data_IF_095785617106
#
_entry.id   IF_095785617106
#
_cell.length_a   1.000
_cell.length_b   1.000
_cell.length_c   1.000
_cell.angle_alpha   90.00
_cell.angle_beta   90.00
_cell.angle_gamma   90.00
#
_symmetry.space_group_name_H-M   'P 1'
#
loop_
_entity.id
_entity.type
_entity.pdbx_description
1 polymer ?
#
# COMPACT_ATOMS: atom_id res chain seq x y z
N UNK A 1 16.14 5.17 3.08
CA UNK A 1 14.85 4.64 3.39
C UNK A 1 14.69 4.74 4.79
N UNK A 2 14.61 4.03 5.85
CA UNK A 2 14.33 4.63 7.18
C UNK A 2 14.10 5.55 7.84
N UNK A 3 14.68 6.37 8.21
CA UNK A 3 14.74 8.07 7.51
C UNK A 3 13.01 8.48 7.44
N UNK A 4 13.30 8.35 6.17
CA UNK A 4 11.88 8.75 5.33
C UNK A 4 10.69 8.02 6.31
N UNK A 5 10.80 6.62 6.18
CA UNK A 5 9.84 6.28 6.85
C UNK A 5 9.39 6.56 8.52
N UNK A 6 10.48 6.61 9.16
CA UNK A 6 10.11 7.44 10.25
C UNK A 6 9.75 8.69 10.09
N UNK A 7 9.70 9.81 9.88
CA UNK A 7 9.23 10.94 9.05
C UNK A 7 7.82 11.13 8.63
N UNK A 8 7.99 10.01 7.71
CA UNK A 8 6.32 9.82 7.21
C UNK A 8 5.09 9.58 8.32
N UNK A 9 5.89 8.44 9.44
CA UNK A 9 5.15 8.00 10.59
C UNK A 9 4.93 9.41 11.39
N UNK A 10 5.99 10.55 11.80
CA UNK A 10 5.76 11.23 12.55
C UNK A 10 4.66 12.61 12.24
N UNK A 11 4.65 12.62 10.14
CA UNK A 11 4.05 13.19 9.80
C UNK A 11 2.54 12.91 9.94
N UNK A 12 2.13 11.63 9.75
CA UNK A 12 0.67 10.88 10.27
C UNK A 12 0.38 11.41 11.68
N UNK A 13 1.26 11.19 13.02
CA UNK A 13 0.94 11.05 14.22
C UNK A 13 0.26 12.67 14.67
N UNK A 14 1.07 13.71 14.09
CA UNK A 14 0.77 15.19 14.10
C UNK A 14 -0.39 15.47 13.34
N UNK A 15 -0.22 15.09 12.09
CA UNK A 15 -1.42 15.61 11.00
C UNK A 15 -2.95 14.73 11.52
N UNK A 16 -2.51 13.41 12.36
CA UNK A 16 -3.96 12.77 12.38
C UNK A 16 -4.74 12.29 11.04
N UNK A 17 -3.98 12.36 9.95
CA UNK A 17 -4.44 11.29 8.77
C UNK A 17 -5.66 12.36 7.89
N UNK A 18 -6.52 11.64 7.19
CA UNK A 18 -7.17 12.08 5.59
C UNK A 18 -8.67 11.90 6.22
N UNK A 19 -9.33 12.42 6.41
CA UNK A 19 -10.64 12.08 6.66
C UNK A 19 -11.35 11.09 5.82
N UNK A 20 -10.94 11.00 4.64
CA UNK A 20 -11.67 9.62 4.09
C UNK A 20 -10.04 9.19 3.97
N UNK A 21 -9.86 8.31 4.04
CA UNK A 21 -8.45 7.21 4.34
C UNK A 21 -8.44 6.65 2.96
N UNK A 22 -9.50 6.54 1.96
CA UNK A 22 -8.89 6.14 0.75
C UNK A 22 -8.23 6.99 -0.24
N UNK A 23 -8.28 8.58 0.39
CA UNK A 23 -7.59 9.66 -0.71
C UNK A 23 -6.17 9.05 0.16
N UNK A 24 -6.11 9.05 1.25
CA UNK A 24 -4.21 8.80 1.78
C UNK A 24 -3.68 7.67 1.20
N UNK A 25 -4.84 6.17 1.07
CA UNK A 25 -3.68 5.53 0.04
C UNK A 25 -3.84 5.69 -1.54
N UNK A 26 -4.36 6.91 -2.05
CA UNK A 26 -4.73 6.96 -3.67
C UNK A 26 -3.22 7.76 -3.59
N UNK A 27 -3.68 8.97 -2.74
CA UNK A 27 -2.30 9.93 -2.85
C UNK A 27 -0.77 9.00 -2.46
N UNK A 28 -0.86 8.79 -1.49
CA UNK A 28 0.36 7.36 -1.06
C UNK A 28 0.80 7.04 -1.83
N UNK A 29 0.11 6.07 -2.51
CA UNK A 29 0.76 5.32 -4.05
C UNK A 29 1.20 6.10 -4.88
N UNK A 30 0.40 7.01 -5.56
CA UNK A 30 0.81 8.11 -6.57
C UNK A 30 1.91 9.01 -6.41
N UNK A 31 2.01 9.17 -5.37
CA UNK A 31 3.43 10.18 -4.78
C UNK A 31 4.48 9.03 -4.39
N UNK A 32 4.49 7.69 -3.71
CA UNK A 32 5.46 6.55 -4.26
C UNK A 32 6.00 6.25 -5.43
N UNK A 33 4.95 6.11 -6.45
CA UNK A 33 4.73 5.93 -7.89
C UNK A 33 6.19 6.91 -8.40
N UNK A 34 5.37 8.19 -8.50
CA UNK A 34 6.57 8.96 -8.59
C UNK A 34 7.75 9.73 -8.35
N UNK A 35 8.03 9.67 -6.90
CA UNK A 35 9.32 9.76 -6.22
C UNK A 35 9.78 8.58 -5.87
N UNK A 36 9.43 7.85 -5.72
CA UNK A 36 10.01 6.25 -5.11
C UNK A 36 10.46 5.28 -6.24
N UNK A 37 9.83 5.41 -7.54
CA UNK A 37 10.11 4.59 -8.56
C UNK A 37 10.23 4.84 -9.73
N UNK A 38 9.25 6.13 -10.75
CA UNK A 38 9.61 6.76 -11.79
C UNK A 38 10.74 7.38 -11.44
N UNK A 39 10.72 8.71 -11.03
CA UNK A 39 11.86 9.68 -10.67
C UNK A 39 12.97 9.04 -10.27
N UNK A 40 12.84 8.06 -9.60
CA UNK A 40 14.11 7.07 -8.90
C UNK A 40 14.70 6.28 -9.62
N UNK A 41 14.57 6.08 -10.64
CA UNK A 41 14.70 5.12 -11.86
C UNK A 41 15.43 5.78 -13.11
N UNK A 42 14.68 7.17 -13.10
CA UNK A 42 15.41 8.33 -14.17
C UNK A 42 16.79 9.02 -13.22
N UNK A 43 16.88 8.83 -12.20
CA UNK A 43 18.04 9.68 -11.03
C UNK A 43 19.19 9.09 -11.64
N UNK A 44 19.95 10.29 -12.56
CA UNK A 44 21.82 9.51 -12.76
C UNK A 44 23.01 10.80 -11.81
N UNK A 45 22.08 11.06 -10.50
CA UNK A 45 22.76 11.36 -9.08
C UNK A 45 22.30 11.35 -7.88
N UNK A 46 23.65 10.33 -7.73
CA UNK A 46 23.31 9.84 -6.02
C UNK A 46 22.63 10.96 -4.77
N UNK A 47 23.00 12.38 -4.74
CA UNK A 47 22.19 13.67 -4.46
C UNK A 47 20.73 13.31 -4.58
N UNK A 48 20.55 13.07 -5.77
CA UNK A 48 18.87 13.38 -6.14
C UNK A 48 18.23 11.76 -5.74
N UNK A 49 19.01 10.58 -6.07
CA UNK A 49 18.64 9.34 -5.54
C UNK A 49 17.97 9.29 -4.39
N UNK A 50 19.03 9.83 -3.07
CA UNK A 50 19.03 9.79 -1.71
C UNK A 50 17.73 10.76 -1.60
N UNK A 51 17.34 12.09 -2.02
CA UNK A 51 16.18 12.81 -1.93
C UNK A 51 14.98 11.69 -2.33
N UNK A 52 14.98 11.71 -3.28
CA UNK A 52 13.77 10.87 -4.14
C UNK A 52 13.69 9.63 -3.55
N UNK A 53 14.32 8.63 -2.77
CA UNK A 53 14.29 7.39 -1.73
C UNK A 53 13.56 7.95 -1.08
N UNK A 54 13.90 9.34 -0.27
CA UNK A 54 13.40 9.78 1.06
C UNK A 54 11.94 9.91 0.72
N UNK A 55 11.85 10.47 -0.23
CA UNK A 55 10.56 11.43 -0.42
C UNK A 55 9.58 10.18 -0.61
N UNK A 56 9.82 8.98 -1.39
CA UNK A 56 9.33 7.70 -1.52
C UNK A 56 8.82 7.38 -0.30
N UNK A 57 9.79 7.24 0.42
CA UNK A 57 9.82 6.47 1.82
C UNK A 57 8.74 7.24 2.77
N UNK A 58 8.54 8.11 2.67
CA UNK A 58 7.72 8.77 3.23
C UNK A 58 6.04 8.63 3.09
N UNK A 59 5.26 7.83 1.91
CA UNK A 59 4.66 7.19 1.75
C UNK A 59 3.90 6.57 2.32
N UNK A 60 4.99 5.53 2.49
CA UNK A 60 4.59 4.29 3.32
C UNK A 60 4.08 4.04 4.47
N UNK A 61 4.52 5.12 5.34
CA UNK A 61 3.48 4.66 6.79
C UNK A 61 1.98 5.72 6.48
N UNK A 62 2.18 6.39 5.61
CA UNK A 62 0.79 7.35 5.33
C UNK A 62 -0.32 6.14 4.48
N UNK A 63 0.44 4.92 3.48
CA UNK A 63 -0.39 4.14 2.95
C UNK A 63 -0.83 3.54 3.10
N UNK A 64 0.12 2.67 5.03
CA UNK A 64 -0.42 1.99 5.78
C UNK A 64 -1.04 2.47 6.61
N UNK A 65 -0.91 3.31 7.16
CA UNK A 65 -2.01 4.36 8.49
C UNK A 65 -3.37 4.16 8.09
N UNK A 66 -3.55 4.71 6.72
CA UNK A 66 -4.91 4.96 5.73
C UNK A 66 -5.10 3.68 5.63
N UNK A 67 -4.50 2.56 5.43
CA UNK A 67 -5.31 1.39 4.76
C UNK A 67 -5.38 0.59 6.10
N UNK A 68 -4.40 0.20 6.81
CA UNK A 68 -4.84 -0.54 8.13
C UNK A 68 -5.92 0.43 8.95
N UNK A 69 -6.60 1.43 8.77
CA UNK A 69 -7.70 2.30 9.21
C UNK A 69 -9.26 1.69 8.74
N UNK A 70 -8.49 1.88 7.58
CA UNK A 70 -9.91 1.75 7.22
C UNK A 70 -10.32 -0.29 7.18
N UNK A 71 -9.37 -1.15 6.68
CA UNK A 71 -9.40 -2.73 6.97
C UNK A 71 -10.13 -2.85 8.86
N UNK A 72 -9.77 -1.95 10.06
CA UNK A 72 -10.05 -1.92 10.84
C UNK A 72 -11.51 -1.44 11.49
N UNK A 73 -11.83 -0.41 10.92
CA UNK A 73 -13.02 -0.04 10.69
C UNK A 73 -14.38 -0.62 10.36
N UNK A 74 -13.60 -1.69 8.74
CA UNK A 74 -14.53 -2.44 8.08
C UNK A 74 -14.65 -3.76 8.50
N UNK A 75 -13.83 -4.48 9.17
CA UNK A 75 -13.64 -5.96 9.82
C UNK A 75 -14.13 -6.42 11.24
N UNK A 76 -15.11 -6.59 11.46
CA UNK A 76 -15.58 -7.47 12.55
C UNK A 76 -14.39 -8.04 14.03
N UNK A 77 -13.72 -7.33 15.16
CA UNK A 77 -13.44 -7.51 16.29
C UNK A 77 -12.62 -9.11 16.14
N UNK A 78 -13.67 -9.79 16.01
CA UNK A 78 -13.82 -11.59 16.50
C UNK A 78 -13.17 -11.71 15.01
N UNK A 79 -13.29 -11.78 13.65
CA UNK A 79 -12.45 -11.81 12.29
C UNK A 79 -11.24 -11.10 11.94
N UNK A 80 -10.50 -9.97 12.68
CA UNK A 80 -9.53 -9.18 12.46
C UNK A 80 -8.25 -9.88 12.54
N UNK A 81 -8.05 -11.05 13.40
CA UNK A 81 -7.02 -11.93 13.68
C UNK A 81 -6.70 -12.60 12.35
N UNK A 82 -7.66 -13.84 11.38
CA UNK A 82 -8.01 -14.21 10.68
C UNK A 82 -7.55 -13.07 9.39
N UNK A 83 -8.33 -12.05 9.27
CA UNK A 83 -8.29 -11.25 7.86
C UNK A 83 -7.32 -11.08 7.31
N UNK A 84 -6.73 -10.63 8.95
CA UNK A 84 -5.05 -9.48 8.86
C UNK A 84 -4.03 -10.46 8.34
N UNK A 85 -3.94 -11.98 9.03
CA UNK A 85 -3.42 -12.75 8.62
C UNK A 85 -3.02 -13.39 7.54
N UNK A 86 -4.50 -13.56 6.94
CA UNK A 86 -4.76 -13.49 5.07
C UNK A 86 -4.02 -13.01 4.72
N UNK A 87 -4.49 -11.73 4.81
CA UNK A 87 -3.33 -10.34 3.67
C UNK A 87 -1.98 -10.39 4.27
N UNK A 88 -1.67 -10.49 5.41
CA UNK A 88 -0.17 -10.47 5.69
C UNK A 88 0.38 -11.38 4.99
N UNK A 89 -0.10 -13.25 4.74
CA UNK A 89 0.15 -13.85 3.80
C UNK A 89 0.27 -13.62 2.23
N UNK A 90 -0.41 -13.32 1.57
CA UNK A 90 -1.12 -12.49 0.48
C UNK A 90 0.54 -11.86 0.30
N UNK A 91 0.79 -10.68 0.82
CA UNK A 91 1.95 -10.15 0.79
C UNK A 91 3.42 -10.46 0.89
N UNK A 92 3.60 -11.26 1.55
CA UNK A 92 4.68 -11.81 2.22
C UNK A 92 5.52 -13.24 1.18
N UNK A 93 4.56 -13.84 0.64
CA UNK A 93 4.79 -14.39 -1.11
C UNK A 93 4.94 -13.72 -1.98
N UNK A 94 4.67 -12.20 -1.89
CA UNK A 94 5.22 -11.43 -3.41
C UNK A 94 6.50 -11.10 -3.05
N UNK A 95 6.83 -10.68 -1.53
CA UNK A 95 8.49 -10.47 -1.19
C UNK A 95 10.00 -11.15 -2.02
N UNK A 96 10.07 -12.73 -2.20
CA UNK A 96 10.41 -13.36 -2.91
C UNK A 96 10.45 -13.89 -4.48
N UNK A 97 9.16 -13.71 -4.92
CA UNK A 97 9.02 -13.85 -5.85
C UNK A 97 9.34 -12.47 -6.96
N UNK A 98 8.61 -11.56 -6.45
CA UNK A 98 8.75 -10.07 -7.15
C UNK A 98 10.77 -9.92 -7.61
N UNK A 99 11.22 -9.51 -6.56
CA UNK A 99 12.77 -9.22 -7.14
C UNK A 99 13.48 -10.62 -7.63
N UNK A 100 13.07 -11.80 -7.60
CA UNK A 100 13.79 -12.57 -8.52
C UNK A 100 13.23 -12.41 -10.15
N UNK A 101 11.67 -12.19 -10.49
CA UNK A 101 11.39 -11.22 -11.79
C UNK A 101 11.92 -10.58 -12.23
N UNK A 102 12.11 -9.37 -11.34
CA UNK A 102 12.49 -8.38 -11.63
C UNK A 102 14.12 -8.22 -11.42
N UNK A 103 14.62 -8.76 -10.95
CA UNK A 103 16.16 -8.84 -11.19
C UNK A 103 16.87 -9.48 -12.24
N UNK A 104 16.12 -10.76 -12.65
CA UNK A 104 15.97 -11.69 -13.93
C UNK A 104 15.57 -10.77 -15.55
N UNK A 105 14.76 -9.83 -14.97
CA UNK A 105 13.75 -9.15 -16.42
C UNK A 105 14.95 -8.12 -16.71
N UNK A 106 15.46 -7.35 -15.92
CA UNK A 106 16.34 -6.17 -15.56
C UNK A 106 17.95 -7.00 -16.33
N UNK A 107 18.30 -7.88 -15.75
CA UNK A 107 19.99 -8.39 -15.86
C UNK A 107 19.91 -9.38 -17.12
N UNK A 108 18.82 -9.79 -17.37
CA UNK A 108 18.87 -10.59 -19.02
C UNK A 108 18.23 -10.14 -19.96
N UNK A 109 16.92 -9.23 -19.80
CA UNK A 109 15.91 -8.61 -20.90
C UNK A 109 16.94 -6.95 -20.93
N UNK A 110 16.19 -5.90 -20.33
CA UNK A 110 16.14 -4.82 -20.75
C UNK A 110 17.63 -4.48 -20.23
N UNK A 111 19.04 -4.93 -19.58
CA UNK A 111 20.04 -3.93 -19.83
C UNK A 111 20.59 -4.80 -21.12
N UNK A 112 21.06 -6.08 -21.54
CA UNK A 112 21.47 -6.24 -22.77
C UNK A 112 20.64 -5.12 -23.84
N UNK A 113 19.49 -5.15 -23.95
CA UNK A 113 18.40 -4.18 -25.09
C UNK A 113 18.88 -3.00 -25.29
N UNK A 114 19.00 -2.41 -23.66
CA UNK A 114 19.69 -0.77 -23.88
C UNK A 114 21.39 -0.74 -23.87
N UNK A 115 21.91 -2.01 -23.85
CA UNK A 115 23.63 -1.72 -24.08
C UNK A 115 24.00 -1.73 -25.74
N UNK A 116 22.78 -2.60 -26.40
CA UNK A 116 22.86 -2.61 -28.24
C UNK A 116 22.33 -1.51 -28.64
N UNK A 117 23.47 -0.42 -28.94
CA UNK A 117 23.31 0.77 -29.41
C UNK A 117 22.63 0.73 -30.77
N UNK A 118 22.60 -0.19 -31.67
CA UNK A 118 22.20 -0.27 -32.75
C UNK A 118 20.84 -0.20 -32.86
N UNK A 119 19.52 -0.53 -31.60
CA UNK A 119 18.71 -1.18 -31.51
C UNK A 119 17.57 0.45 -31.31
N UNK A 120 16.55 0.53 -31.91
CA UNK A 120 15.84 1.83 -32.28
C UNK A 120 15.14 2.37 -30.51
N UNK A 121 14.92 1.11 -30.18
CA UNK A 121 14.72 1.24 -28.07
C UNK A 121 15.51 1.91 -27.40
N UNK A 122 16.93 1.21 -27.27
CA UNK A 122 17.87 1.83 -27.07
C UNK A 122 18.27 2.98 -27.55
N UNK A 123 18.25 3.83 -28.24
CA UNK A 123 18.39 5.11 -28.96
C UNK A 123 17.25 6.29 -27.99
N UNK A 124 16.21 5.85 -28.27
CA UNK A 124 15.01 6.50 -27.17
C UNK A 124 14.85 6.36 -26.27
N UNK A 125 15.78 5.33 -25.06
CA UNK A 125 15.21 4.80 -23.87
C UNK A 125 17.03 5.15 -23.00
N UNK A 126 17.94 4.75 -23.92
CA UNK A 126 19.22 4.73 -23.21
C UNK A 126 19.49 6.63 -22.47
N UNK A 127 19.05 7.58 -23.37
CA UNK A 127 19.31 9.09 -22.63
C UNK A 127 18.96 9.77 -21.55
N UNK A 128 17.90 8.67 -21.01
CA UNK A 128 16.95 8.17 -19.35
C UNK A 128 17.62 7.67 -18.63
N UNK A 129 18.04 6.23 -18.89
CA UNK A 129 18.29 5.38 -17.95
C UNK A 129 20.14 5.00 -18.24
N UNK A 130 20.89 5.83 -19.02
CA UNK A 130 22.15 4.99 -19.49
C UNK A 130 21.73 3.86 -20.48
N UNK A 131 23.34 3.56 -20.96
CA UNK A 131 23.45 1.86 -22.05
C UNK A 131 24.46 1.37 -20.76
N UNK A 132 25.01 1.24 -19.55
CA UNK A 132 25.79 0.74 -18.99
C UNK A 132 25.45 0.01 -17.79
N UNK A 133 25.94 -0.78 -16.88
CA UNK A 133 25.68 -1.65 -15.67
C UNK A 133 24.58 -0.87 -14.81
N UNK A 134 23.03 -1.95 -14.85
CA UNK A 134 22.26 -1.39 -13.73
C UNK A 134 20.93 -0.41 -14.72
N UNK A 135 21.43 -0.03 -15.99
CA UNK A 135 20.28 0.68 -16.72
C UNK A 135 18.86 -0.21 -17.08
N UNK A 136 19.49 -1.44 -16.61
CA UNK A 136 17.93 -2.38 -16.91
C UNK A 136 17.03 -2.05 -15.87
N UNK A 137 17.60 -2.30 -14.38
CA UNK A 137 17.02 -1.93 -13.23
C UNK A 137 16.44 -0.89 -12.84
N UNK A 138 17.19 0.27 -13.25
CA UNK A 138 16.68 1.81 -13.47
C UNK A 138 15.30 2.11 -14.59
N UNK A 139 15.67 1.56 -15.50
CA UNK A 139 14.09 1.47 -16.81
C UNK A 139 13.27 0.69 -15.55
N UNK A 140 13.38 -0.73 -15.50
CA UNK A 140 12.09 -1.17 -15.08
C UNK A 140 11.53 -0.96 -13.77
N UNK A 141 12.25 -0.27 -12.93
CA UNK A 141 11.58 0.51 -11.38
C UNK A 141 10.89 1.43 -12.18
N UNK A 142 11.15 2.18 -13.30
CA UNK A 142 10.60 3.66 -13.70
C UNK A 142 8.75 2.81 -14.43
N UNK A 143 9.25 1.64 -15.09
CA UNK A 143 8.23 1.22 -15.84
C UNK A 143 6.74 0.57 -15.08
N UNK A 144 7.44 0.00 -13.98
CA UNK A 144 7.12 -0.55 -12.40
C UNK A 144 6.03 0.22 -12.02
N UNK A 145 6.66 1.78 -11.43
CA UNK A 145 5.94 2.98 -10.64
C UNK A 145 4.71 3.38 -12.04
N UNK A 146 5.05 3.66 -13.34
CA UNK A 146 4.12 3.62 -14.16
C UNK A 146 3.05 2.90 -13.89
N UNK A 147 3.28 1.44 -14.19
CA UNK A 147 1.63 0.29 -13.75
C UNK A 147 1.62 0.82 -12.85
N UNK A 148 2.38 0.93 -11.53
CA UNK A 148 1.31 1.57 -10.74
C UNK A 148 0.51 2.48 -10.75
N UNK A 149 1.08 3.87 -10.76
CA UNK A 149 -0.02 5.14 -11.36
C UNK A 149 -0.93 4.61 -12.17
N UNK A 150 -1.01 3.87 -13.15
CA UNK A 150 -1.98 3.23 -14.11
C UNK A 150 -2.99 2.61 -12.87
N UNK A 151 -2.32 1.33 -12.19
CA UNK A 151 -3.68 0.33 -11.75
C UNK A 151 -3.79 1.24 -10.68
N UNK A 152 -3.22 2.30 -9.55
CA UNK A 152 -4.10 2.85 -8.59
C UNK A 152 -5.17 4.03 -9.36
N UNK A 153 -4.85 4.20 -10.73
CA UNK A 153 -5.74 5.38 -11.13
C UNK A 153 -6.87 4.57 -11.81
N UNK A 154 -6.77 3.17 -11.98
CA UNK A 154 -8.25 2.63 -12.56
C UNK A 154 -8.52 2.24 -11.75
N UNK A 155 -8.31 1.79 -10.71
CA UNK A 155 -8.44 1.19 -9.38
C UNK A 155 -9.69 2.64 -8.56
N UNK A 156 -8.98 3.98 -8.43
CA UNK A 156 -9.90 4.90 -8.16
C UNK A 156 -10.66 5.10 -9.16
N UNK A 157 -10.44 5.01 -10.44
CA UNK A 157 -11.73 5.36 -11.11
C UNK A 157 -13.19 4.96 -10.95
N UNK A 158 -13.02 4.02 -10.32
CA UNK A 158 -14.38 2.51 -9.97
C UNK A 158 -14.77 3.43 -8.49
N UNK A 159 -16.32 3.96 -8.76
CA UNK A 159 -16.81 4.65 -7.61
C UNK A 159 -17.00 3.69 -5.86
N UNK A 160 -16.94 2.64 -6.22
CA UNK A 160 -17.23 1.18 -5.19
C UNK A 160 -15.59 1.32 -4.38
N UNK A 161 -14.15 1.86 -4.71
CA UNK A 161 -13.11 1.96 -4.51
C UNK A 161 -13.34 3.57 -3.86
N UNK A 162 -13.30 3.98 -4.38
CA UNK A 162 -13.47 5.89 -3.98
C UNK A 162 -14.19 6.10 -2.40
N UNK A 163 -15.62 5.04 -2.77
CA UNK A 163 -16.51 5.05 -1.26
C UNK A 163 -16.65 4.05 -0.79
N UNK A 164 -15.87 3.32 -0.60
CA UNK A 164 -15.62 2.00 0.07
C UNK A 164 -15.83 2.13 1.53
N UNK A 165 -15.71 3.54 2.21
CA UNK A 165 -15.83 3.99 3.64
C UNK A 165 -17.50 4.41 3.87
N UNK A 166 -18.10 4.41 2.86
CA UNK A 166 -19.75 5.16 3.04
C UNK A 166 -20.26 3.74 2.38
N UNK A 167 -20.01 2.70 1.23
CA UNK A 167 -20.69 1.70 0.74
C UNK A 167 -21.10 0.85 1.89
N UNK A 168 -20.10 0.09 2.50
CA UNK A 168 -20.06 -0.66 3.47
C UNK A 168 -20.24 -0.34 5.12
N UNK A 169 -20.82 -0.64 6.04
CA UNK A 169 -21.31 -0.44 7.28
C UNK A 169 -19.87 -0.31 8.10
N UNK A 170 -19.64 0.69 9.25
CA UNK A 170 -18.62 0.29 10.35
C UNK A 170 -18.88 -0.90 10.76
N UNK A 171 -18.10 -1.38 11.73
CA UNK A 171 -18.82 -2.73 12.40
C UNK A 171 -19.23 -1.77 13.85
N UNK A 172 -20.29 -2.37 14.27
CA UNK A 172 -21.19 -1.37 15.89
C UNK A 172 -19.95 -2.15 16.19
N UNK A 173 -19.34 -1.04 17.59
CA UNK A 173 -18.83 -1.75 18.45
C UNK A 173 -19.45 -2.02 19.55
N UNK A 174 -21.08 -2.30 20.04
CA UNK A 174 -21.84 -2.17 20.45
C UNK A 174 -22.71 -3.32 20.72
N UNK A 175 -23.14 -4.49 19.48
CA UNK A 175 -24.26 -5.28 19.06
C UNK A 175 -24.03 -6.48 20.26
N UNK A 176 -23.04 -6.96 20.43
CA UNK A 176 -21.96 -8.17 21.21
C UNK A 176 -22.81 -8.17 22.63
N UNK A 177 -21.81 -7.36 22.97
CA UNK A 177 -21.61 -6.75 24.47
C UNK A 177 -23.28 -6.03 25.29
N UNK A 178 -24.56 -5.21 24.05
CA UNK A 178 -25.64 -5.09 24.28
C UNK A 178 -26.54 -6.90 24.63
N UNK A 179 -26.26 -7.57 23.38
CA UNK A 179 -26.95 -8.72 23.08
C UNK A 179 -27.18 -9.68 24.37
N UNK A 180 -25.53 -9.77 24.42
CA UNK A 180 -24.89 -10.74 25.52
C UNK A 180 -25.21 -10.06 26.97
N UNK A 181 -25.10 -8.83 27.17
CA UNK A 181 -25.86 -7.98 27.98
C UNK A 181 -27.44 -8.36 28.57
N UNK A 182 -28.30 -8.11 27.93
CA UNK A 182 -29.65 -8.38 27.42
C UNK A 182 -30.33 -9.67 28.15
N UNK A 183 -29.01 -10.64 27.58
CA UNK A 183 -29.71 -12.42 27.17
C UNK A 183 -29.37 -12.38 28.31
N UNK A 184 -28.18 -12.08 29.27
CA UNK A 184 -27.94 -12.06 30.64
C UNK A 184 -28.85 -12.09 31.78
N UNK A 185 -29.45 -10.51 31.59
CA UNK A 185 -30.27 -10.04 32.30
C UNK A 185 -31.54 -10.40 32.20
N UNK A 186 -32.53 -10.73 30.97
CA UNK A 186 -33.48 -11.86 30.62
C UNK A 186 -32.93 -12.87 31.36
N UNK A 187 -31.74 -13.87 31.48
CA UNK A 187 -31.69 -14.76 32.06
C UNK A 187 -32.25 -15.27 33.24
N UNK A 188 -31.39 -14.40 34.02
CA UNK A 188 -31.39 -13.66 35.81
C UNK A 188 -32.63 -13.03 36.50
N UNK A 189 -33.84 -12.22 35.80
CA UNK A 189 -35.18 -12.31 35.89
C UNK A 189 -35.96 -13.47 35.74
N UNK A 190 -35.62 -14.47 34.81
CA UNK A 190 -36.19 -15.74 34.34
C UNK A 190 -35.71 -16.72 35.94
N UNK A 191 -34.74 -16.45 36.36
CA UNK A 191 -34.13 -17.37 37.57
C UNK A 191 -35.21 -16.91 39.02
N UNK A 192 -35.18 -15.53 38.99
CA UNK A 192 -35.76 -15.33 40.06
C UNK A 192 -37.48 -15.08 40.14
N UNK A 193 -38.16 -15.31 39.23
CA UNK A 193 -39.17 -15.76 39.10
C UNK A 193 -39.77 -16.57 39.31
N UNK A 194 -38.78 -17.92 39.01
CA UNK A 194 -39.57 -19.35 39.33
C UNK A 194 -38.86 -20.03 40.72
N UNK A 195 -37.87 -19.27 41.47
CA UNK A 195 -37.47 -19.44 42.65
C UNK A 195 -38.44 -18.98 43.87
N UNK A 196 -39.75 -18.56 43.48
CA UNK A 196 -40.76 -17.50 44.50
C UNK A 196 -42.32 -18.42 44.16
N UNK A 197 -41.79 -20.00 43.66
CA UNK A 197 -43.21 -20.61 43.72
C UNK A 197 -42.84 -21.67 44.48
#
# INVERSE_FOLDING_TARGET
>A
WALGGFLGGLLMTVWGGFKKRSWGVYLGWMANAIFGMVLLGVSNSITLTVILAGLGAIAGPIINASNQAIWQQKVPPDLQGRVFSARRLIAWITLPIAPLIAGALADFSFEPLLADASTPFSIFISPLFGSGAGSGTAFLLSLTGLAVMASVSLLWSRPSLRNVEELLPDHEVGSDHAAAGEAKTAEASAVDSDGLK
#
